data_IF_115204975132
#
_entry.id   IF_115204975132
#
_cell.length_a   1.000
_cell.length_b   1.000
_cell.length_c   1.000
_cell.angle_alpha   90.00
_cell.angle_beta   90.00
_cell.angle_gamma   90.00
#
_symmetry.space_group_name_H-M   'P 1'
#
loop_
_entity.id
_entity.type
_entity.pdbx_description
1 polymer ?
#
# COMPACT_ATOMS: atom_id res chain seq x y z
N UNK A 1 9.63 30.28 -12.67
CA UNK A 1 10.62 30.49 -11.71
C UNK A 1 10.80 31.83 -10.75
N UNK A 2 10.48 33.25 -11.73
CA UNK A 2 10.18 34.57 -10.28
C UNK A 2 8.82 34.36 -9.64
N UNK A 3 7.82 33.40 -9.97
CA UNK A 3 6.95 33.77 -8.88
C UNK A 3 7.13 32.42 -7.92
N UNK A 4 7.19 31.68 -8.39
CA UNK A 4 7.73 30.64 -7.62
C UNK A 4 8.68 30.99 -6.43
N UNK A 5 9.77 32.08 -6.90
CA UNK A 5 10.58 32.77 -5.44
C UNK A 5 9.83 33.72 -4.24
N UNK A 6 8.49 34.64 -5.32
CA UNK A 6 7.88 35.61 -4.59
C UNK A 6 7.36 34.37 -3.54
N UNK A 7 6.23 33.30 -4.04
CA UNK A 7 5.57 32.99 -3.31
C UNK A 7 6.57 32.09 -1.79
N UNK A 8 8.20 31.66 -1.89
CA UNK A 8 8.64 31.13 -1.02
C UNK A 8 9.15 32.16 0.12
N UNK A 9 9.30 33.71 -0.39
CA UNK A 9 9.57 34.64 0.10
C UNK A 9 8.43 35.01 1.16
N UNK A 10 7.46 34.53 1.28
CA UNK A 10 6.38 35.29 1.79
C UNK A 10 5.63 34.28 2.54
N UNK A 11 6.12 32.69 2.37
CA UNK A 11 6.19 31.87 3.14
C UNK A 11 6.67 31.86 4.42
N UNK A 12 8.14 32.06 3.72
CA UNK A 12 9.56 32.47 4.93
C UNK A 12 8.89 33.16 5.50
N UNK A 13 8.14 34.31 5.66
CA UNK A 13 7.84 35.43 5.91
C UNK A 13 6.97 35.58 7.20
N UNK A 14 6.30 34.94 6.62
CA UNK A 14 5.49 33.81 7.60
C UNK A 14 5.61 33.61 8.61
N UNK A 15 6.34 32.13 8.36
CA UNK A 15 7.41 31.39 9.09
C UNK A 15 7.88 32.12 10.43
N UNK A 16 8.22 33.08 9.94
CA UNK A 16 9.76 33.68 10.72
C UNK A 16 8.55 34.83 11.85
N UNK A 17 7.28 34.86 11.64
CA UNK A 17 6.32 35.50 12.67
C UNK A 17 5.61 34.62 13.47
N UNK A 18 6.16 34.50 14.59
CA UNK A 18 5.12 33.70 15.57
C UNK A 18 3.45 33.55 15.41
N UNK A 19 3.35 34.47 14.99
CA UNK A 19 1.21 34.79 15.19
C UNK A 19 1.44 34.52 13.86
N UNK A 20 2.20 34.14 12.87
CA UNK A 20 1.20 33.86 11.29
C UNK A 20 1.02 32.31 11.76
N UNK A 21 -0.06 31.92 11.34
CA UNK A 21 -0.90 30.57 11.73
C UNK A 21 -1.37 29.99 10.48
N UNK A 22 -0.80 31.07 9.28
CA UNK A 22 -1.20 30.28 7.87
C UNK A 22 -1.07 31.58 6.88
N UNK A 23 -1.50 31.17 5.33
CA UNK A 23 -1.23 31.72 4.36
C UNK A 23 -2.81 31.37 3.38
N UNK A 24 -3.48 32.19 3.48
CA UNK A 24 -4.53 32.05 2.33
C UNK A 24 -4.54 31.88 1.08
N UNK A 25 -4.95 31.38 -0.16
CA UNK A 25 -4.75 32.17 -1.29
C UNK A 25 -6.19 31.53 -2.35
N UNK A 26 -6.50 32.85 -2.88
CA UNK A 26 -7.02 32.65 -3.74
C UNK A 26 -7.45 32.57 -5.24
N UNK A 27 -8.37 31.68 -5.53
CA UNK A 27 -8.41 30.88 -6.75
C UNK A 27 -7.14 29.95 -6.80
N UNK A 28 -8.17 28.21 -7.04
CA UNK A 28 -7.01 27.31 -6.91
C UNK A 28 -6.17 27.08 -8.30
N UNK A 29 -6.97 27.05 -9.55
CA UNK A 29 -5.91 27.58 -11.00
C UNK A 29 -5.78 28.65 -11.49
N UNK A 30 -5.35 28.78 -12.48
CA UNK A 30 -4.85 30.29 -12.97
C UNK A 30 -5.98 30.69 -13.55
N UNK A 31 -7.01 30.06 -13.96
CA UNK A 31 -7.93 30.47 -14.90
C UNK A 31 -9.11 31.31 -13.85
N UNK A 32 -9.12 30.79 -12.28
CA UNK A 32 -9.87 31.68 -11.57
C UNK A 32 -8.93 33.05 -10.86
N UNK A 33 -8.23 33.03 -11.57
CA UNK A 33 -7.37 34.39 -10.64
C UNK A 33 -8.01 35.68 -11.20
N UNK A 34 -8.08 36.62 -10.18
CA UNK A 34 -8.35 37.53 -10.54
C UNK A 34 -7.99 38.69 -10.98
N UNK A 35 -6.57 38.53 -12.21
CA UNK A 35 -5.64 39.18 -12.35
C UNK A 35 -5.92 38.38 -14.03
N UNK A 36 -6.13 39.39 -14.89
CA UNK A 36 -6.38 38.81 -16.47
C UNK A 36 -4.94 38.41 -17.10
N UNK A 37 -4.43 38.81 -16.85
CA UNK A 37 -2.55 39.11 -17.84
C UNK A 37 -1.56 38.65 -16.55
N UNK A 38 -1.83 37.62 -15.38
CA UNK A 38 -0.78 37.01 -14.86
C UNK A 38 -1.18 35.90 -14.51
N UNK A 39 -0.56 34.99 -14.38
CA UNK A 39 -0.62 33.64 -13.74
C UNK A 39 -0.07 33.27 -12.39
N UNK A 40 -1.03 34.11 -11.69
CA UNK A 40 0.13 34.25 -10.27
C UNK A 40 -0.49 33.01 -9.45
N UNK A 41 -1.45 31.97 -9.41
CA UNK A 41 -1.55 30.44 -8.95
C UNK A 41 -1.09 29.83 -8.72
N UNK A 42 -1.20 28.61 -7.90
CA UNK A 42 0.16 27.57 -7.63
C UNK A 42 -0.21 26.44 -8.56
N UNK A 43 -1.60 26.81 -8.80
CA UNK A 43 -2.06 25.68 -10.29
C UNK A 43 -2.14 26.27 -11.44
N UNK A 44 -1.80 25.88 -12.76
CA UNK A 44 -1.97 25.92 -14.07
C UNK A 44 -3.57 26.22 -14.31
N UNK A 45 -4.23 26.43 -15.49
CA UNK A 45 -5.45 26.59 -15.61
C UNK A 45 -6.12 25.02 -16.30
N UNK A 46 -4.86 24.13 -16.43
CA UNK A 46 -5.10 22.34 -16.53
C UNK A 46 -5.13 21.44 -14.90
N UNK A 47 -5.22 22.44 -13.68
CA UNK A 47 -5.41 21.69 -12.43
C UNK A 47 -3.96 21.62 -12.52
N UNK A 48 -2.63 21.08 -13.12
CA UNK A 48 -1.19 21.03 -12.84
C UNK A 48 -0.44 21.67 -11.50
N UNK A 49 0.13 21.34 -11.12
CA UNK A 49 1.07 21.87 -10.26
C UNK A 49 2.04 22.54 -11.09
N UNK A 50 2.08 24.19 -10.71
CA UNK A 50 3.39 24.97 -10.51
C UNK A 50 4.73 24.96 -9.76
N UNK A 51 5.78 25.18 -10.38
CA UNK A 51 7.03 25.39 -9.65
C UNK A 51 6.96 26.14 -8.09
N UNK A 52 5.60 27.25 -8.06
CA UNK A 52 5.44 27.96 -7.18
C UNK A 52 4.90 27.29 -5.92
N UNK A 53 3.91 25.93 -6.32
CA UNK A 53 3.25 24.97 -5.67
C UNK A 53 4.28 24.22 -4.65
N UNK A 54 5.60 23.91 -5.63
CA UNK A 54 6.55 23.24 -5.36
C UNK A 54 7.60 24.22 -3.99
N UNK A 55 7.18 25.06 -4.41
CA UNK A 55 8.55 26.22 -3.65
C UNK A 55 7.70 26.52 -2.77
N UNK A 56 6.05 26.44 -2.28
CA UNK A 56 5.46 27.08 -1.11
C UNK A 56 5.50 25.70 -0.37
N UNK A 57 5.58 24.06 -0.70
CA UNK A 57 5.51 22.85 -0.02
C UNK A 57 7.00 22.83 0.63
N UNK A 58 7.85 23.01 -0.68
CA UNK A 58 9.41 23.73 0.06
C UNK A 58 10.00 24.27 1.29
N UNK A 59 9.00 25.21 1.40
CA UNK A 59 9.00 26.61 2.51
C UNK A 59 8.50 25.87 3.51
N UNK A 60 7.86 25.61 3.63
CA UNK A 60 6.71 24.93 4.68
C UNK A 60 7.23 23.73 5.39
N UNK A 61 7.89 22.99 4.71
CA UNK A 61 8.51 21.73 5.21
C UNK A 61 9.97 21.70 5.13
N UNK A 62 10.48 23.33 5.62
CA UNK A 62 12.10 23.71 6.34
C UNK A 62 12.68 23.98 5.10
N UNK A 63 13.05 24.25 3.79
CA UNK A 63 13.71 24.50 2.94
C UNK A 63 14.73 23.68 1.87
N UNK A 64 14.04 22.19 1.94
CA UNK A 64 15.13 21.57 1.25
C UNK A 64 14.19 21.34 -0.46
N UNK A 65 14.47 21.20 -1.51
CA UNK A 65 14.39 21.29 -2.84
C UNK A 65 13.75 20.39 -2.84
N UNK A 66 12.94 19.67 -4.02
CA UNK A 66 12.52 18.72 -4.42
C UNK A 66 13.53 17.80 -5.02
N UNK A 67 14.25 17.16 -4.86
CA UNK A 67 14.78 16.00 -5.64
C UNK A 67 14.89 14.95 -7.04
N UNK A 68 14.82 15.56 -7.92
CA UNK A 68 14.33 14.07 -8.79
C UNK A 68 14.70 12.85 -8.59
N UNK A 69 13.66 11.67 -8.50
CA UNK A 69 13.94 10.25 -8.08
C UNK A 69 15.24 10.32 -8.72
N UNK A 70 16.58 10.21 -8.50
CA UNK A 70 17.41 9.10 -8.89
C UNK A 70 17.23 8.19 -7.72
N UNK A 71 17.13 6.92 -8.25
CA UNK A 71 16.66 5.73 -7.16
C UNK A 71 17.58 5.85 -6.40
N UNK A 72 17.51 6.63 -5.19
CA UNK A 72 18.41 6.05 -3.77
C UNK A 72 18.12 4.85 -4.05
N UNK A 73 19.75 4.55 -3.32
CA UNK A 73 19.68 2.76 -3.24
C UNK A 73 19.15 3.27 -1.75
N UNK A 74 18.22 1.81 -1.65
CA UNK A 74 17.89 1.23 -0.63
C UNK A 74 19.06 1.57 0.60
N UNK A 75 19.06 1.97 1.53
CA UNK A 75 20.20 2.00 2.63
C UNK A 75 20.07 0.24 2.96
N UNK A 76 21.21 -0.27 2.62
CA UNK A 76 22.07 -1.32 2.85
C UNK A 76 21.74 -1.22 4.06
N UNK A 77 21.62 -2.56 4.69
CA UNK A 77 21.32 -2.19 6.42
C UNK A 77 22.72 -2.10 6.98
N UNK A 78 23.58 -1.28 7.44
CA UNK A 78 24.28 -0.85 8.30
C UNK A 78 25.49 -1.97 8.54
N UNK A 79 24.85 -3.24 8.47
CA UNK A 79 25.44 -4.94 9.49
C UNK A 79 24.71 -5.54 9.13
N UNK A 80 25.97 -5.92 9.43
CA UNK A 80 26.03 -7.84 8.85
C UNK A 80 24.88 -8.73 9.54
N UNK A 81 23.93 -8.47 8.85
CA UNK A 81 22.37 -9.32 9.82
C UNK A 81 22.54 -10.63 10.00
N UNK A 82 23.99 -11.12 10.85
CA UNK A 82 24.54 -12.28 10.76
C UNK A 82 23.71 -13.17 12.03
N UNK A 83 22.92 -12.35 12.83
CA UNK A 83 22.27 -13.02 13.71
C UNK A 83 21.08 -13.35 13.51
N UNK A 84 20.24 -12.58 12.74
CA UNK A 84 18.95 -12.74 11.81
C UNK A 84 17.81 -11.58 12.02
N UNK A 85 16.81 -11.24 11.99
CA UNK A 85 15.86 -10.88 11.92
C UNK A 85 14.95 -10.25 12.38
N UNK A 86 14.22 -9.43 12.87
CA UNK A 86 13.05 -8.99 14.33
C UNK A 86 12.24 -8.32 13.27
N UNK A 87 11.01 -8.42 13.87
CA UNK A 87 9.88 -7.84 13.64
C UNK A 87 9.21 -6.78 14.70
N UNK A 88 9.38 -5.43 13.86
CA UNK A 88 9.50 -4.10 14.52
C UNK A 88 7.89 -4.08 14.15
N UNK A 89 6.66 -3.75 15.31
CA UNK A 89 5.34 -3.71 14.70
C UNK A 89 4.90 -2.38 15.26
N UNK A 90 4.08 -1.28 14.73
CA UNK A 90 3.08 -0.57 15.63
C UNK A 90 2.20 -1.04 15.03
N UNK A 91 1.11 -0.81 16.45
CA UNK A 91 -0.86 -0.82 16.11
C UNK A 91 -1.30 0.46 15.77
N UNK A 92 -2.45 0.27 15.77
CA UNK A 92 -3.53 1.63 16.15
C UNK A 92 -3.36 2.76 15.45
N UNK A 93 -2.15 2.76 14.36
CA UNK A 93 -2.18 3.74 13.24
C UNK A 93 -3.18 3.87 12.05
N UNK A 94 -2.96 4.56 11.18
CA UNK A 94 -2.23 6.00 11.46
C UNK A 94 -3.00 7.36 11.42
N UNK A 95 -2.36 7.98 12.53
CA UNK A 95 -2.64 9.06 13.38
C UNK A 95 -1.90 10.40 13.32
N UNK A 96 -2.81 11.34 12.52
CA UNK A 96 -2.62 12.56 11.76
C UNK A 96 -1.50 13.42 12.88
N UNK A 97 -1.60 13.35 14.21
CA UNK A 97 -0.43 14.06 15.48
C UNK A 97 0.96 13.40 15.37
N UNK A 98 0.75 12.32 15.07
CA UNK A 98 2.06 11.07 15.77
C UNK A 98 2.84 10.32 14.01
N UNK A 99 1.76 9.77 13.36
CA UNK A 99 2.44 8.65 12.31
C UNK A 99 3.73 9.07 11.46
N UNK A 100 3.62 11.03 11.28
CA UNK A 100 5.20 11.35 10.23
C UNK A 100 6.06 11.22 11.42
N UNK A 101 5.88 11.38 13.00
CA UNK A 101 7.38 11.72 13.32
C UNK A 101 7.37 10.25 13.72
N UNK A 102 6.65 8.96 14.04
CA UNK A 102 6.81 7.66 13.83
C UNK A 102 8.14 7.41 12.89
N UNK A 103 7.79 7.69 11.36
CA UNK A 103 8.13 7.30 10.29
C UNK A 103 9.57 8.02 10.05
N UNK A 104 9.53 9.22 10.53
CA UNK A 104 10.76 9.71 10.53
C UNK A 104 11.89 9.31 11.13
N UNK A 105 11.73 9.10 12.54
CA UNK A 105 12.33 8.23 13.74
C UNK A 105 12.80 6.87 12.70
N UNK A 106 12.09 6.00 12.48
CA UNK A 106 12.41 4.93 11.74
C UNK A 106 13.62 4.47 10.81
N UNK A 107 12.82 5.81 9.63
CA UNK A 107 13.42 6.15 8.54
C UNK A 107 14.92 7.00 9.21
N UNK A 108 15.13 7.85 9.67
CA UNK A 108 16.48 8.27 10.25
C UNK A 108 17.56 7.07 10.80
N UNK A 109 16.76 6.37 11.34
CA UNK A 109 17.88 5.30 12.15
C UNK A 109 17.64 4.24 11.30
N UNK A 110 17.24 3.69 10.08
CA UNK A 110 17.43 2.82 9.03
C UNK A 110 16.35 1.57 9.46
N UNK A 111 15.57 2.10 10.07
CA UNK A 111 14.57 0.90 9.93
C UNK A 111 13.53 0.61 9.48
N UNK A 112 12.88 -0.56 9.15
CA UNK A 112 11.62 -0.57 8.39
C UNK A 112 10.70 -1.27 9.78
N UNK A 113 9.73 -1.58 9.80
CA UNK A 113 8.51 -1.86 10.28
C UNK A 113 7.11 -2.21 9.73
N UNK A 114 6.20 -3.08 10.28
CA UNK A 114 5.05 -3.51 9.87
C UNK A 114 3.83 -2.56 10.83
N UNK A 115 3.06 -2.08 9.89
CA UNK A 115 2.25 -0.72 10.73
C UNK A 115 0.47 -1.61 10.36
N UNK A 116 0.06 -1.84 11.42
CA UNK A 116 -0.90 -2.98 11.59
C UNK A 116 -2.05 -1.61 12.03
N UNK A 117 -2.51 -1.30 10.72
CA UNK A 117 -3.88 -0.13 10.44
C UNK A 117 -5.05 -0.44 10.89
N UNK A 118 -5.99 0.39 11.99
CA UNK A 118 -7.38 0.08 11.77
C UNK A 118 -7.70 1.19 10.67
N UNK A 119 -9.05 -0.01 10.28
CA UNK A 119 -9.36 0.51 8.72
C UNK A 119 -10.36 1.74 8.89
N UNK A 120 -10.56 2.31 9.96
CA UNK A 120 -11.44 3.84 9.99
C UNK A 120 -10.08 4.53 10.10
N UNK A 121 -9.09 4.59 10.79
CA UNK A 121 -7.93 5.47 10.56
C UNK A 121 -7.41 5.42 9.59
N UNK A 122 -6.79 4.23 8.96
CA UNK A 122 -6.31 3.69 6.79
C UNK A 122 -7.38 5.09 6.68
N UNK A 123 -8.65 4.51 6.57
CA UNK A 123 -9.55 5.93 4.88
C UNK A 123 -9.54 7.15 5.61
N UNK A 124 -9.86 7.64 6.85
CA UNK A 124 -9.45 9.07 7.14
C UNK A 124 -8.16 9.90 6.74
N UNK A 125 -7.34 8.64 7.05
CA UNK A 125 -5.57 9.34 6.75
C UNK A 125 -5.08 8.73 5.59
N UNK A 126 -5.80 9.04 4.48
CA UNK A 126 -5.02 7.86 3.34
C UNK A 126 -3.76 8.39 3.08
N UNK A 127 -3.74 9.37 2.92
CA UNK A 127 -2.19 10.18 2.57
C UNK A 127 -1.03 9.35 3.93
N UNK A 128 -1.24 9.39 5.05
CA UNK A 128 -0.30 8.68 5.59
C UNK A 128 -0.30 7.24 5.81
N UNK A 129 -1.39 6.50 5.33
CA UNK A 129 -0.91 5.15 4.52
C UNK A 129 0.12 5.29 3.07
N UNK A 130 -0.45 6.21 2.45
CA UNK A 130 0.45 6.47 1.30
C UNK A 130 2.06 6.37 2.21
N UNK A 131 2.54 7.52 2.97
CA UNK A 131 3.66 7.64 3.72
C UNK A 131 3.95 6.66 4.21
N UNK A 132 3.70 5.85 5.03
CA UNK A 132 3.88 4.72 5.26
C UNK A 132 4.26 3.53 4.22
N UNK A 133 3.87 3.51 3.11
CA UNK A 133 4.18 2.41 2.46
C UNK A 133 5.48 3.03 1.59
N UNK A 134 5.46 4.56 1.42
CA UNK A 134 6.46 5.05 0.92
C UNK A 134 7.88 5.46 1.36
N UNK A 135 7.55 5.16 2.46
CA UNK A 135 8.79 5.06 3.71
C UNK A 135 9.74 3.57 4.02
N UNK A 136 8.58 2.57 3.11
CA UNK A 136 9.28 1.16 3.07
C UNK A 136 8.67 0.19 4.05
N UNK A 137 7.79 0.95 5.00
CA UNK A 137 6.70 -0.16 5.86
C UNK A 137 5.93 -0.98 4.82
N UNK A 138 5.89 -2.12 5.87
CA UNK A 138 5.03 -3.06 5.45
C UNK A 138 3.35 -3.00 5.88
N UNK A 139 2.38 -2.87 5.36
CA UNK A 139 1.15 -2.36 6.02
C UNK A 139 0.08 -3.90 6.16
N UNK A 140 -0.31 -3.87 7.61
CA UNK A 140 -1.02 -4.94 7.89
C UNK A 140 -2.79 -4.74 7.97
N UNK A 141 -3.49 -5.48 8.42
CA UNK A 141 -4.93 -5.25 8.88
C UNK A 141 -5.02 -5.19 10.43
N UNK A 142 -5.61 -4.55 11.15
CA UNK A 142 -5.92 -3.98 12.45
C UNK A 142 -7.66 -4.07 12.68
N UNK A 143 -8.36 -4.51 11.94
CA UNK A 143 -9.56 -5.00 11.98
C UNK A 143 -10.24 -3.18 11.56
N UNK A 144 -11.61 -2.92 11.46
CA UNK A 144 -12.20 -1.30 10.76
C UNK A 144 -12.26 -0.08 12.32
N UNK A 145 -12.71 -1.21 13.27
CA UNK A 145 -12.98 -0.64 14.53
C UNK A 145 -12.22 -0.62 15.72
N UNK A 146 -11.59 -1.68 15.64
CA UNK A 146 -10.59 -1.97 16.82
C UNK A 146 -12.10 -2.52 18.15
N UNK A 147 -12.85 -3.40 17.52
CA UNK A 147 -13.48 -4.30 18.79
C UNK A 147 -12.81 -6.00 19.04
N UNK A 148 -13.39 -6.02 20.71
CA UNK A 148 -13.33 -7.36 20.17
C UNK A 148 -14.08 -8.50 19.45
N UNK A 149 -13.38 -9.14 18.66
CA UNK A 149 -13.95 -9.90 17.80
C UNK A 149 -14.36 -11.17 17.93
N UNK A 150 -13.60 -11.83 19.26
CA UNK A 150 -14.11 -12.94 20.20
C UNK A 150 -15.26 -13.21 20.04
N UNK A 151 -16.53 -11.85 20.39
CA UNK A 151 -17.78 -11.37 21.18
C UNK A 151 -18.74 -11.24 19.80
N UNK A 152 -18.43 -11.23 18.64
CA UNK A 152 -18.87 -10.94 17.54
C UNK A 152 -18.89 -12.32 16.69
N UNK A 153 -20.24 -12.18 15.45
CA UNK A 153 -20.51 -13.45 14.48
C UNK A 153 -19.47 -13.50 13.89
N UNK A 154 -19.45 -14.47 12.92
CA UNK A 154 -18.62 -14.90 12.07
C UNK A 154 -18.57 -13.89 10.69
N UNK A 155 -20.16 -13.31 10.64
CA UNK A 155 -20.45 -12.13 9.66
C UNK A 155 -19.62 -10.73 10.22
N UNK A 156 -19.98 -10.38 10.87
CA UNK A 156 -19.45 -9.23 11.55
C UNK A 156 -17.80 -8.54 11.78
N UNK A 157 -17.54 -10.74 12.24
CA UNK A 157 -15.93 -9.94 12.04
C UNK A 157 -15.03 -10.34 10.61
N UNK A 158 -16.19 -11.03 9.67
CA UNK A 158 -15.69 -10.31 8.11
C UNK A 158 -16.06 -9.03 7.35
N UNK A 159 -17.02 -8.49 8.08
CA UNK A 159 -17.41 -6.98 8.01
C UNK A 159 -16.03 -6.48 8.32
N UNK A 160 -15.50 -6.15 9.74
CA UNK A 160 -14.41 -5.37 10.25
C UNK A 160 -12.83 -5.87 9.48
N UNK A 161 -12.94 -7.20 9.06
CA UNK A 161 -11.79 -7.59 8.20
C UNK A 161 -11.56 -7.04 6.28
N UNK A 162 -12.62 -7.11 6.01
CA UNK A 162 -12.71 -7.09 4.57
C UNK A 162 -12.98 -5.53 4.58
N UNK A 163 -13.34 -4.74 5.19
CA UNK A 163 -13.75 -3.27 4.74
C UNK A 163 -12.29 -3.05 4.85
N UNK A 164 -11.42 -3.23 6.38
CA UNK A 164 -9.91 -3.33 6.36
C UNK A 164 -9.08 -2.94 5.02
N UNK A 165 -9.24 -4.24 4.16
CA UNK A 165 -8.51 -4.81 3.41
C UNK A 165 -8.72 -4.03 2.05
N UNK A 166 -10.30 -3.74 1.99
CA UNK A 166 -10.89 -2.77 0.53
C UNK A 166 -10.07 -1.43 0.79
N UNK A 167 -9.96 -0.92 1.70
CA UNK A 167 -9.48 0.61 2.34
C UNK A 167 -8.36 0.43 1.91
N UNK A 168 -7.30 -0.39 2.72
CA UNK A 168 -5.83 -0.42 2.58
C UNK A 168 -5.40 -0.48 0.79
N UNK A 169 -6.38 -2.25 0.49
CA UNK A 169 -5.99 -2.08 -0.76
C UNK A 169 -5.89 -0.71 -1.82
N UNK A 170 -7.41 -0.03 -1.81
CA UNK A 170 -7.69 0.85 -2.45
C UNK A 170 -6.38 2.30 -2.55
N UNK A 171 -5.52 2.55 -1.25
CA UNK A 171 -5.25 3.73 -0.94
C UNK A 171 -3.50 2.95 -1.49
N UNK A 172 -3.32 1.58 -1.44
CA UNK A 172 -1.60 0.67 -1.74
C UNK A 172 -1.49 0.30 -2.80
N UNK A 173 -2.64 -0.15 -3.47
CA UNK A 173 -2.67 -0.69 -5.09
C UNK A 173 -2.86 -2.34 -4.48
N UNK A 174 -2.49 -2.39 -3.18
CA UNK A 174 -2.49 -4.27 -2.35
C UNK A 174 -2.71 -4.59 -1.18
N UNK A 175 -3.92 -5.75 -1.51
CA UNK A 175 -4.61 -5.81 -0.11
C UNK A 175 -3.53 -6.74 1.12
N UNK A 176 -3.62 -6.15 2.68
CA UNK A 176 -2.98 -6.66 3.49
C UNK A 176 -2.25 -8.63 3.75
N UNK A 177 -1.78 -8.61 3.64
CA UNK A 177 -1.68 -10.30 4.02
C UNK A 177 -1.18 -10.74 5.28
N UNK A 178 -1.16 -10.05 6.23
CA UNK A 178 -1.23 -9.87 7.38
C UNK A 178 -2.15 -9.22 8.76
N UNK A 179 -2.60 -9.84 9.57
CA UNK A 179 -3.69 -9.82 10.32
C UNK A 179 -3.53 -9.69 11.82
N UNK A 180 -3.61 -8.44 12.64
CA UNK A 180 -3.50 -8.77 13.66
C UNK A 180 -4.72 -8.23 14.78
N UNK A 181 -5.45 -9.56 15.58
CA UNK A 181 -6.22 -9.02 16.25
C UNK A 181 -6.64 -8.07 17.33
N UNK A 182 -7.29 -7.09 17.31
CA UNK A 182 -7.20 -6.20 18.65
C UNK A 182 -7.19 -6.67 19.89
N UNK A 183 -6.69 -6.77 20.69
CA UNK A 183 -6.31 -6.90 22.33
C UNK A 183 -5.93 -8.56 22.15
N UNK A 184 -4.97 -8.80 21.03
CA UNK A 184 -4.42 -10.15 20.65
C UNK A 184 -5.48 -11.17 20.77
N UNK A 185 -6.74 -11.33 21.16
CA UNK A 185 -7.43 -12.22 21.28
C UNK A 185 -8.24 -12.97 20.08
N UNK A 186 -8.06 -14.15 20.23
CA UNK A 186 -9.23 -14.95 18.98
C UNK A 186 -9.41 -16.16 19.16
N UNK A 187 -9.64 -17.00 18.43
CA UNK A 187 -10.65 -17.76 18.47
C UNK A 187 -10.98 -18.62 16.96
N UNK A 188 -11.68 -19.86 16.97
CA UNK A 188 -11.54 -20.80 16.10
C UNK A 188 -12.32 -20.14 14.49
N UNK A 189 -13.76 -19.43 15.11
CA UNK A 189 -13.96 -18.02 14.40
C UNK A 189 -13.56 -17.52 13.31
N UNK A 190 -12.50 -16.65 14.37
CA UNK A 190 -11.87 -15.51 13.74
C UNK A 190 -10.76 -16.38 12.77
N UNK A 191 -10.37 -17.41 13.36
CA UNK A 191 -9.28 -18.10 12.84
C UNK A 191 -10.16 -18.59 11.03
N UNK A 192 -11.10 -18.92 10.86
CA UNK A 192 -12.01 -19.42 9.99
C UNK A 192 -11.72 -18.08 8.72
N UNK A 193 -12.18 -17.14 9.67
CA UNK A 193 -13.25 -15.95 8.56
C UNK A 193 -11.55 -15.37 8.10
N UNK A 194 -10.05 -15.33 8.70
CA UNK A 194 -8.79 -14.93 8.49
C UNK A 194 -8.35 -16.03 7.28
N UNK A 195 -8.57 -17.36 7.53
CA UNK A 195 -8.19 -18.12 6.01
C UNK A 195 -9.05 -17.43 4.85
N UNK A 196 -10.54 -17.44 5.04
CA UNK A 196 -11.13 -16.74 4.01
C UNK A 196 -10.96 -15.73 3.24
N UNK A 197 -9.89 -14.84 3.83
CA UNK A 197 -9.60 -13.72 3.42
C UNK A 197 -7.92 -13.68 3.10
N UNK A 198 -7.18 -14.88 3.07
CA UNK A 198 -5.88 -15.31 2.84
C UNK A 198 -4.87 -14.19 3.66
N UNK A 199 -5.65 -13.93 5.02
CA UNK A 199 -4.69 -13.21 5.98
C UNK A 199 -3.94 -14.35 7.14
N UNK A 200 -2.99 -14.09 7.43
CA UNK A 200 -2.02 -14.48 8.20
C UNK A 200 -2.21 -13.82 9.45
N UNK A 201 -2.70 -14.35 10.77
CA UNK A 201 -2.76 -13.78 12.23
C UNK A 201 -0.94 -13.71 12.83
N UNK A 202 -1.00 -12.96 12.95
CA UNK A 202 -0.01 -11.99 14.30
C UNK A 202 0.09 -11.49 15.44
N UNK A 203 0.32 -12.54 16.10
CA UNK A 203 0.37 -11.94 17.65
C UNK A 203 2.49 -11.30 17.94
N UNK A 204 2.89 -11.45 19.21
CA UNK A 204 3.88 -10.61 19.19
C UNK A 204 4.55 -11.89 20.33
N UNK A 205 5.78 -12.00 20.25
CA UNK A 205 6.88 -12.33 21.53
C UNK A 205 7.15 -11.90 22.80
N UNK A 206 7.35 -10.26 22.05
CA UNK A 206 7.41 -9.38 23.00
C UNK A 206 6.39 -8.52 23.32
N UNK A 207 5.95 -7.95 24.30
CA UNK A 207 4.77 -6.78 24.46
C UNK A 207 5.91 -5.72 24.96
N UNK A 208 5.68 -4.36 23.97
CA UNK A 208 6.84 -3.11 25.13
C UNK A 208 5.72 -2.47 26.18
N UNK A 209 4.40 -2.84 26.34
CA UNK A 209 3.86 -2.26 27.19
C UNK A 209 3.55 -0.49 27.11
N UNK A 210 4.03 -0.29 25.87
CA UNK A 210 3.92 1.06 25.53
C UNK A 210 2.10 2.01 25.84
N UNK A 211 1.77 1.54 25.76
CA UNK A 211 -0.29 1.45 26.17
C UNK A 211 -0.30 1.48 27.22
N UNK A 212 0.31 1.08 28.09
CA UNK A 212 0.61 0.74 29.61
C UNK A 212 1.74 1.35 30.51
N UNK A 213 1.85 2.62 29.76
CA UNK A 213 2.75 3.56 30.62
C UNK A 213 4.23 3.19 30.63
N UNK A 214 5.12 2.20 30.38
CA UNK A 214 5.94 2.07 29.77
C UNK A 214 6.90 3.26 29.31
N UNK A 215 7.87 3.39 30.26
CA UNK A 215 9.13 4.60 30.21
C UNK A 215 10.02 4.25 28.73
N UNK A 216 10.05 5.03 28.30
CA UNK A 216 11.57 4.47 27.02
C UNK A 216 12.35 3.72 27.45
N UNK A 217 13.07 3.71 28.51
CA UNK A 217 13.52 2.49 29.04
C UNK A 217 13.22 1.55 29.25
N UNK A 218 12.03 1.23 29.20
CA UNK A 218 11.32 -0.48 29.91
C UNK A 218 11.11 -0.34 28.46
N UNK A 219 10.80 0.22 27.52
CA UNK A 219 10.26 0.16 25.71
C UNK A 219 11.77 -0.56 24.96
N UNK A 220 12.75 0.03 25.55
CA UNK A 220 14.26 -0.13 25.09
C UNK A 220 14.42 -1.17 25.77
N UNK A 221 14.61 -1.75 26.76
CA UNK A 221 14.50 -3.02 27.16
C UNK A 221 13.88 -4.18 27.04
N UNK A 222 12.62 -3.97 26.46
CA UNK A 222 11.72 -5.48 26.20
C UNK A 222 12.28 -5.28 24.91
N UNK A 223 12.74 -4.52 23.94
CA UNK A 223 13.25 -4.56 22.36
C UNK A 223 14.58 -5.52 22.57
N UNK A 224 15.05 -5.22 23.75
CA UNK A 224 16.82 -5.45 23.91
C UNK A 224 16.36 -7.28 24.18
N UNK A 225 15.35 -7.24 24.11
CA UNK A 225 15.05 -9.30 24.56
C UNK A 225 14.61 -10.00 23.03
N UNK A 226 14.34 -9.68 21.89
CA UNK A 226 14.05 -9.90 21.34
C UNK A 226 15.48 -10.57 20.60
N UNK A 227 14.41 -11.92 19.95
CA UNK A 227 15.89 -12.64 18.72
C UNK A 227 15.31 -13.25 17.54
N UNK A 228 16.32 -13.66 17.04
CA UNK A 228 15.90 -14.21 15.49
C UNK A 228 14.62 -14.57 15.50
N UNK A 229 13.78 -14.15 14.46
CA UNK A 229 12.40 -14.33 13.90
C UNK A 229 10.96 -13.85 15.03
N UNK A 230 11.09 -13.21 15.98
CA UNK A 230 10.46 -12.83 17.05
C UNK A 230 10.35 -11.33 16.65
N UNK A 231 8.85 -11.14 17.12
CA UNK A 231 7.79 -9.82 16.68
C UNK A 231 7.50 -9.17 18.02
N UNK A 232 8.23 -7.43 18.38
CA UNK A 232 7.56 -7.04 19.19
C UNK A 232 6.43 -5.95 19.17
N UNK A 233 5.39 -6.33 19.81
CA UNK A 233 4.67 -5.42 19.81
C UNK A 233 4.74 -3.66 20.27
N UNK A 234 4.29 -2.74 19.57
CA UNK A 234 4.06 -0.96 20.01
C UNK A 234 3.12 -0.57 19.55
N UNK A 235 3.19 0.63 19.44
CA UNK A 235 2.08 1.54 19.02
C UNK A 235 1.98 2.69 18.18
N UNK A 236 1.42 3.17 17.76
CA UNK A 236 1.79 4.64 16.40
C UNK A 236 2.01 5.87 17.26
N UNK A 237 1.06 5.71 17.93
CA UNK A 237 0.43 6.56 19.20
C UNK A 237 1.30 7.47 20.01
N UNK A 238 2.42 6.80 21.19
CA UNK A 238 3.06 6.60 21.96
C UNK A 238 4.56 7.84 21.34
N UNK A 239 4.41 8.78 22.38
CA UNK A 239 5.93 9.54 22.05
C UNK A 239 7.26 9.06 23.23
N UNK A 240 6.95 8.31 24.03
CA UNK A 240 7.68 7.67 24.64
C UNK A 240 8.64 5.96 23.81
N UNK A 241 7.55 5.69 22.89
CA UNK A 241 7.93 4.20 21.70
C UNK A 241 8.74 5.37 20.49
N UNK A 242 8.40 6.62 20.23
CA UNK A 242 9.02 7.07 19.32
C UNK A 242 10.70 7.77 19.95
N UNK A 243 10.80 8.07 20.94
CA UNK A 243 11.84 8.33 21.76
C UNK A 243 12.92 6.97 21.97
N UNK A 244 12.08 6.04 21.76
CA UNK A 244 12.99 4.73 22.24
C UNK A 244 13.59 4.11 20.80
N UNK A 245 13.19 4.39 19.54
CA UNK A 245 13.50 4.05 18.10
C UNK A 245 14.86 4.10 17.98
N UNK A 246 15.89 5.37 18.85
CA UNK A 246 17.27 5.67 18.49
C UNK A 246 18.23 4.26 19.23
N UNK A 247 17.58 4.26 20.25
CA UNK A 247 18.21 2.66 21.42
C UNK A 247 17.99 1.91 20.39
N UNK A 248 17.02 1.52 20.37
CA UNK A 248 16.33 -0.11 19.74
C UNK A 248 17.11 0.07 18.71
N UNK A 249 17.59 1.16 17.89
CA UNK A 249 17.98 0.55 16.14
C UNK A 249 19.54 0.62 17.35
N UNK A 250 20.05 0.55 17.30
CA UNK A 250 21.62 1.22 17.89
C UNK A 250 21.70 -0.64 18.93
N UNK A 251 20.87 -1.17 19.90
CA UNK A 251 21.06 -2.25 20.50
C UNK A 251 20.37 -3.45 19.52
N UNK A 252 19.74 -3.23 18.17
CA UNK A 252 19.60 -4.48 16.74
C UNK A 252 21.44 -4.26 16.32
N UNK A 253 21.55 -3.21 16.17
CA UNK A 253 23.15 -3.11 15.25
C UNK A 253 23.96 -3.60 16.53
N UNK A 254 24.22 -3.80 17.86
CA UNK A 254 25.21 -4.08 18.27
C UNK A 254 25.21 -5.97 18.46
N UNK A 255 23.86 -6.23 18.11
CA UNK A 255 23.71 -7.58 18.30
C UNK A 255 23.43 -8.39 17.06
N UNK A 256 24.26 -7.41 16.21
CA UNK A 256 24.21 -7.76 14.47
C UNK A 256 22.20 -8.79 14.12
N UNK A 257 21.59 -8.02 14.82
CA UNK A 257 20.30 -8.19 14.00
C UNK A 257 19.46 -7.21 13.42
N UNK A 258 18.80 -7.43 11.98
CA UNK A 258 18.18 -6.22 11.49
C UNK A 258 16.84 -5.99 11.48
N UNK A 259 15.94 -5.24 11.05
CA UNK A 259 14.68 -5.22 11.03
C UNK A 259 14.01 -6.22 9.76
N UNK A 260 13.45 -6.69 10.04
CA UNK A 260 12.53 -8.18 9.14
C UNK A 260 11.18 -7.74 8.70
N UNK A 261 10.76 -8.54 7.40
CA UNK A 261 9.53 -8.47 7.00
C UNK A 261 9.01 -9.40 7.56
N UNK A 262 7.67 -9.31 8.40
CA UNK A 262 7.12 -11.00 8.56
C UNK A 262 6.31 -11.60 7.84
N UNK A 263 6.72 -12.95 7.52
CA UNK A 263 6.70 -13.58 6.63
C UNK A 263 5.21 -14.32 6.75
N UNK A 264 4.23 -14.16 5.71
CA UNK A 264 2.94 -14.49 5.84
C UNK A 264 2.31 -15.99 5.85
N UNK A 265 3.70 -17.18 5.46
CA UNK A 265 3.52 -18.17 5.95
C UNK A 265 3.81 -19.23 7.18
N UNK A 266 4.75 -18.10 8.05
CA UNK A 266 5.54 -18.56 9.10
C UNK A 266 4.77 -17.64 10.30
N UNK A 267 4.17 -16.49 10.05
CA UNK A 267 3.92 -15.30 11.03
C UNK A 267 5.72 -15.00 11.44
N UNK A 268 6.81 -15.28 11.45
CA UNK A 268 8.22 -14.89 11.73
C UNK A 268 8.76 -14.02 10.70
N UNK A 269 9.64 -12.81 11.76
CA UNK A 269 10.18 -12.23 11.35
C UNK A 269 11.59 -12.42 10.22
N UNK A 270 11.86 -12.40 8.92
CA UNK A 270 12.76 -12.70 8.13
C UNK A 270 13.34 -11.32 7.56
N UNK A 271 14.28 -11.64 6.87
CA UNK A 271 15.06 -10.55 5.95
C UNK A 271 13.77 -10.26 4.58
N UNK A 272 13.87 -8.80 4.69
CA UNK A 272 13.10 -8.26 3.85
C UNK A 272 13.60 -9.00 2.42
N UNK A 273 12.62 -9.20 1.27
CA UNK A 273 12.52 -9.60 0.08
C UNK A 273 13.25 -8.50 -0.68
N UNK A 274 14.54 -8.19 -0.90
CA UNK A 274 15.27 -7.09 -1.69
C UNK A 274 14.45 -7.12 -3.08
N UNK A 275 14.34 -6.18 -4.47
CA UNK A 275 14.35 -6.33 -5.33
C UNK A 275 15.71 -7.27 -6.31
N UNK A 276 15.36 -8.32 -6.18
CA UNK A 276 16.36 -9.57 -6.95
C UNK A 276 16.07 -10.99 -7.22
N UNK A 277 16.23 -11.31 -7.74
CA UNK A 277 15.95 -13.00 -8.10
C UNK A 277 14.65 -13.68 -7.38
N UNK A 278 13.80 -13.77 -7.91
CA UNK A 278 12.65 -14.33 -7.22
C UNK A 278 13.40 -16.53 -7.52
N UNK A 279 13.21 -17.13 -6.78
CA UNK A 279 14.30 -18.57 -6.89
C UNK A 279 12.66 -19.38 -7.04
N UNK A 280 12.38 -19.33 -8.49
CA UNK A 280 11.37 -19.97 -9.26
C UNK A 280 10.95 -20.59 -10.65
N UNK A 281 12.37 -20.37 -11.14
CA UNK A 281 12.90 -20.40 -12.79
C UNK A 281 13.73 -21.88 -12.58
N UNK A 282 12.97 -22.91 -13.18
CA UNK A 282 13.69 -24.07 -13.47
C UNK A 282 14.09 -23.98 -15.21
N UNK A 283 15.06 -24.75 -15.47
CA UNK A 283 15.55 -23.86 -17.06
C UNK A 283 14.72 -23.93 -18.14
N UNK A 284 15.26 -22.90 -19.21
CA UNK A 284 14.28 -22.39 -20.11
C UNK A 284 14.33 -23.34 -21.26
N UNK A 285 13.29 -23.88 -22.07
CA UNK A 285 12.94 -24.11 -23.03
C UNK A 285 12.50 -22.96 -23.79
N UNK A 286 13.16 -22.93 -25.01
CA UNK A 286 12.43 -21.73 -26.12
C UNK A 286 11.86 -21.91 -26.89
N UNK A 287 10.67 -20.81 -27.16
CA UNK A 287 9.64 -21.01 -27.85
C UNK A 287 8.62 -19.67 -27.48
N UNK A 288 7.92 -19.11 -28.56
CA UNK A 288 8.84 -17.88 -29.91
C UNK A 288 8.10 -16.62 -30.13
N UNK A 289 9.03 -15.75 -30.81
CA UNK A 289 8.71 -14.46 -30.82
C UNK A 289 7.68 -14.30 -31.97
N UNK A 290 6.44 -13.60 -31.90
CA UNK A 290 5.73 -13.53 -32.62
C UNK A 290 6.04 -11.64 -32.96
N UNK A 291 6.50 -11.44 -34.36
CA UNK A 291 6.28 -10.16 -35.29
C UNK A 291 5.23 -8.99 -34.97
N UNK A 292 5.41 -7.89 -35.40
CA UNK A 292 4.25 -6.76 -35.36
C UNK A 292 3.78 -6.99 -36.82
N UNK A 293 2.12 -6.80 -36.52
CA UNK A 293 1.23 -6.19 -37.88
C UNK A 293 0.57 -4.51 -37.69
N UNK A 294 0.64 -4.09 -38.48
CA UNK A 294 0.42 -2.51 -37.94
C UNK A 294 -1.18 -1.99 -38.22
N UNK A 295 -1.83 -1.22 -37.76
CA UNK A 295 -2.41 -0.02 -38.05
C UNK A 295 -3.91 -0.23 -37.62
N UNK A 296 -3.97 0.88 -37.20
CA UNK A 296 -5.45 1.44 -36.52
C UNK A 296 -5.89 1.56 -35.49
N UNK A 297 -6.04 2.54 -34.54
CA UNK A 297 -6.01 3.00 -33.01
C UNK A 297 -5.90 2.00 -32.00
N UNK A 298 -4.77 1.27 -31.99
CA UNK A 298 -4.10 0.36 -31.15
C UNK A 298 -5.09 0.06 -30.03
N UNK A 299 -5.51 -0.47 -30.15
CA UNK A 299 -6.51 -1.50 -28.75
C UNK A 299 -5.95 -2.58 -28.65
N UNK A 300 -5.40 -2.35 -27.13
CA UNK A 300 -4.39 -3.97 -26.60
C UNK A 300 -5.27 -4.02 -25.39
N UNK A 301 -5.80 -5.61 -25.51
CA UNK A 301 -6.14 -6.16 -24.18
C UNK A 301 -5.01 -7.06 -23.39
N UNK A 302 -4.60 -6.82 -22.37
CA UNK A 302 -4.12 -7.56 -21.80
C UNK A 302 -4.31 -8.12 -20.90
N UNK A 303 -4.20 -9.76 -20.00
CA UNK A 303 -4.85 -10.46 -19.39
C UNK A 303 -3.84 -11.08 -18.42
N UNK A 304 -3.56 -10.31 -16.68
CA UNK A 304 -2.82 -11.14 -16.00
C UNK A 304 -3.46 -11.81 -14.80
N UNK A 305 -2.77 -12.79 -14.28
CA UNK A 305 -3.46 -13.43 -13.24
C UNK A 305 -3.78 -13.09 -11.97
N UNK A 306 -5.11 -13.34 -11.60
CA UNK A 306 -5.60 -12.69 -10.49
C UNK A 306 -5.30 -14.30 -9.02
N UNK A 307 -5.93 -14.29 -8.34
CA UNK A 307 -5.96 -15.52 -7.56
C UNK A 307 -6.63 -16.94 -8.18
N UNK A 308 -6.37 -17.90 -8.08
CA UNK A 308 -6.54 -19.26 -8.53
C UNK A 308 -6.51 -20.34 -6.77
N UNK A 309 -7.76 -20.75 -7.08
CA UNK A 309 -8.39 -21.88 -6.15
C UNK A 309 -8.74 -23.41 -6.74
N UNK A 310 -8.96 -24.16 -6.06
CA UNK A 310 -9.31 -25.66 -6.47
C UNK A 310 -10.43 -25.67 -7.53
N UNK A 311 -11.16 -24.48 -7.54
CA UNK A 311 -12.00 -24.48 -9.03
C UNK A 311 -12.14 -23.52 -9.48
N UNK A 312 -11.57 -22.29 -9.29
CA UNK A 312 -11.86 -21.20 -10.33
C UNK A 312 -10.36 -20.32 -10.37
N UNK A 313 -10.31 -19.67 -11.30
CA UNK A 313 -9.52 -18.37 -10.94
C UNK A 313 -10.20 -17.08 -11.48
N UNK A 314 -9.33 -16.10 -10.61
CA UNK A 314 -9.43 -14.44 -11.26
C UNK A 314 -8.56 -14.46 -12.16
N UNK A 315 -8.92 -13.14 -13.06
CA UNK A 315 -7.92 -12.61 -14.12
C UNK A 315 -8.72 -11.50 -14.34
N UNK A 316 -7.70 -10.15 -14.13
CA UNK A 316 -7.89 -9.12 -14.80
C UNK A 316 -7.01 -8.83 -16.29
N UNK A 317 -7.95 -7.81 -16.96
CA UNK A 317 -8.01 -7.44 -18.25
C UNK A 317 -7.59 -6.01 -18.22
N UNK A 318 -6.55 -5.86 -18.69
CA UNK A 318 -6.33 -3.84 -19.26
C UNK A 318 -6.49 -3.65 -20.39
N UNK A 319 -7.11 -3.08 -20.67
CA UNK A 319 -7.01 -2.03 -22.10
C UNK A 319 -5.95 -1.05 -22.48
N UNK A 320 -5.16 -0.77 -23.17
CA UNK A 320 -4.57 0.11 -23.55
C UNK A 320 -4.68 0.58 -25.01
N UNK A 321 -3.96 1.98 -25.47
CA UNK A 321 -4.71 2.58 -26.80
C UNK A 321 -5.85 3.02 -26.95
N UNK A 322 -6.61 2.89 -26.17
CA UNK A 322 -8.26 3.67 -26.39
C UNK A 322 -8.75 3.65 -25.06
N UNK A 323 -9.63 4.58 -24.68
CA UNK A 323 -10.45 4.42 -23.56
C UNK A 323 -12.15 4.10 -23.79
N UNK A 324 -12.32 3.91 -25.43
CA UNK A 324 -13.60 3.60 -26.20
C UNK A 324 -13.07 2.41 -26.75
N UNK A 325 -13.28 0.74 -26.16
CA UNK A 325 -13.03 -0.09 -26.27
C UNK A 325 -14.14 -1.51 -26.60
N UNK A 326 -13.47 -2.20 -27.25
CA UNK A 326 -14.82 -3.68 -27.44
C UNK A 326 -14.17 -4.75 -26.97
N UNK A 327 -14.27 -4.85 -25.68
CA UNK A 327 -12.69 -6.60 -25.76
C UNK A 327 -13.90 -7.99 -25.68
N UNK A 328 -13.34 -9.09 -26.85
CA UNK A 328 -13.90 -10.01 -26.79
C UNK A 328 -12.71 -11.34 -26.31
N UNK A 329 -13.72 -11.92 -24.94
CA UNK A 329 -13.09 -13.33 -23.99
C UNK A 329 -13.62 -14.38 -24.95
N UNK A 330 -12.65 -15.23 -24.90
CA UNK A 330 -13.83 -16.46 -25.40
C UNK A 330 -12.99 -17.43 -23.92
N UNK A 331 -14.09 -18.48 -23.54
CA UNK A 331 -13.65 -19.43 -22.73
C UNK A 331 -13.74 -20.76 -23.15
N UNK A 332 -12.95 -21.89 -22.95
CA UNK A 332 -12.77 -22.80 -23.53
C UNK A 332 -13.97 -24.04 -22.49
N UNK A 333 -14.72 -24.90 -22.85
CA UNK A 333 -15.39 -25.82 -21.68
C UNK A 333 -14.13 -26.64 -21.55
N UNK A 334 -14.53 -27.30 -20.04
CA UNK A 334 -15.40 -27.23 -19.65
C UNK A 334 -16.16 -25.70 -18.46
N UNK A 335 -15.07 -24.68 -19.09
CA UNK A 335 -14.67 -22.97 -18.30
C UNK A 335 -16.24 -22.43 -18.37
N UNK A 336 -16.29 -22.32 -17.23
CA UNK A 336 -17.36 -20.97 -17.18
C UNK A 336 -17.07 -19.63 -16.32
N UNK A 337 -17.46 -18.44 -17.15
CA UNK A 337 -17.27 -17.18 -16.33
C UNK A 337 -18.06 -16.90 -15.67
N UNK A 338 -18.24 -17.07 -14.03
CA UNK A 338 -19.03 -16.92 -12.93
C UNK A 338 -19.21 -15.72 -12.30
N UNK A 339 -18.52 -14.74 -12.49
CA UNK A 339 -18.83 -13.54 -12.26
C UNK A 339 -17.82 -12.66 -13.05
N UNK A 340 -17.91 -11.07 -12.83
CA UNK A 340 -17.71 -9.90 -14.10
C UNK A 340 -17.99 -8.95 -12.80
N UNK A 341 -16.64 -8.04 -13.42
CA UNK A 341 -16.91 -6.60 -12.43
C UNK A 341 -16.43 -5.65 -13.54
N UNK A 342 -16.11 -4.18 -13.20
CA UNK A 342 -15.79 -3.26 -13.96
C UNK A 342 -16.36 -3.11 -15.23
N UNK A 343 -16.65 -3.60 -15.86
CA UNK A 343 -17.55 -3.28 -17.42
C UNK A 343 -18.77 -3.98 -17.68
N UNK A 344 -19.22 -3.41 -19.09
CA UNK A 344 -20.91 -3.95 -18.87
C UNK A 344 -20.09 -5.47 -19.89
N UNK A 345 -20.98 -6.54 -19.51
CA UNK A 345 -20.53 -7.82 -20.28
C UNK A 345 -21.78 -8.11 -20.65
N UNK A 346 -21.87 -8.74 -22.23
CA UNK A 346 -22.11 -9.74 -22.96
C UNK A 346 -21.93 -11.05 -23.26
N UNK A 347 -23.05 -11.59 -23.39
CA UNK A 347 -22.60 -13.28 -24.08
C UNK A 347 -23.01 -13.41 -24.83
N UNK A 348 -22.76 -14.59 -25.61
CA UNK A 348 -23.61 -15.06 -26.72
C UNK A 348 -24.23 -16.38 -26.92
N UNK A 349 -24.81 -16.77 -27.42
CA UNK A 349 -25.83 -17.63 -27.30
C UNK A 349 -25.34 -19.24 -26.47
N UNK A 350 -23.79 -19.32 -26.72
CA UNK A 350 -23.17 -20.40 -26.36
C UNK A 350 -23.03 -20.32 -24.67
N UNK A 351 -22.50 -19.15 -24.55
CA UNK A 351 -22.29 -18.61 -22.88
C UNK A 351 -20.63 -18.94 -22.59
N UNK A 352 -19.86 -18.95 -23.97
CA UNK A 352 -18.02 -19.28 -23.66
C UNK A 352 -17.74 -17.94 -24.45
N UNK A 353 -18.71 -17.02 -25.20
CA UNK A 353 -17.58 -15.93 -26.11
C UNK A 353 -18.42 -14.93 -25.05
N UNK A 354 -17.72 -14.18 -24.31
CA UNK A 354 -17.86 -12.96 -23.65
C UNK A 354 -17.65 -11.58 -24.56
N UNK A 355 -18.52 -10.39 -24.27
CA UNK A 355 -18.05 -8.98 -25.00
C UNK A 355 -17.96 -8.30 -23.90
N UNK A 356 -17.11 -7.68 -23.50
CA UNK A 356 -16.76 -6.46 -22.28
C UNK A 356 -16.80 -5.04 -22.82
N UNK A 357 -18.11 -4.12 -22.41
CA UNK A 357 -17.57 -2.80 -22.88
C UNK A 357 -17.35 -2.07 -21.23
N UNK A 358 -16.31 -0.76 -21.56
CA UNK A 358 -16.45 0.43 -20.91
C UNK A 358 -17.81 0.72 -19.99
N UNK A 359 -17.57 1.24 -18.99
CA UNK A 359 -18.52 1.16 -17.74
C UNK A 359 -18.64 2.58 -17.51
N UNK A 360 -17.37 3.38 -17.65
CA UNK A 360 -16.89 4.86 -17.32
C UNK A 360 -15.63 5.01 -16.01
N UNK A 361 -15.67 3.68 -15.63
CA UNK A 361 -14.62 3.49 -14.68
C UNK A 361 -13.82 3.03 -14.68
N UNK A 362 -12.72 3.53 -15.79
CA UNK A 362 -11.31 3.49 -15.77
C UNK A 362 -11.28 2.00 -17.31
N UNK A 363 -10.16 1.32 -17.53
CA UNK A 363 -9.66 0.58 -18.67
C UNK A 363 -9.58 -0.68 -18.34
N UNK A 364 -9.70 -1.00 -16.80
CA UNK A 364 -9.54 -2.38 -16.51
C UNK A 364 -10.45 -3.25 -15.84
N UNK A 365 -10.74 -4.40 -16.12
CA UNK A 365 -12.24 -5.43 -15.77
C UNK A 365 -11.67 -6.66 -15.13
N UNK A 366 -12.03 -7.25 -14.37
CA UNK A 366 -11.81 -8.52 -14.11
C UNK A 366 -13.31 -9.64 -14.12
N UNK A 367 -12.85 -10.70 -14.39
CA UNK A 367 -13.74 -11.58 -14.42
C UNK A 367 -13.48 -13.11 -13.38
N UNK A 368 -14.14 -13.97 -12.95
CA UNK A 368 -13.76 -15.01 -12.13
C UNK A 368 -14.43 -16.32 -13.24
N UNK A 369 -13.34 -17.44 -13.49
CA UNK A 369 -13.54 -18.22 -14.11
C UNK A 369 -13.52 -19.45 -13.81
N UNK A 370 -14.82 -20.43 -13.37
CA UNK A 370 -14.77 -21.75 -13.03
C UNK A 370 -14.20 -22.69 -13.61
N UNK A 371 -12.94 -23.31 -13.80
CA UNK A 371 -12.01 -23.66 -14.65
C UNK A 371 -12.47 -25.43 -14.53
N UNK A 372 -13.11 -26.28 -14.43
CA UNK A 372 -13.60 -27.40 -14.60
C UNK A 372 -12.57 -28.20 -14.72
N UNK A 373 -11.42 -28.18 -14.09
CA UNK A 373 -9.87 -29.03 -14.61
C UNK A 373 -9.38 -28.37 -15.89
N UNK A 374 -9.72 -27.12 -16.29
CA UNK A 374 -8.97 -26.60 -17.33
C UNK A 374 -8.41 -25.21 -16.67
N UNK A 375 -7.04 -25.18 -16.98
CA UNK A 375 -6.58 -23.88 -16.23
C UNK A 375 -5.78 -22.64 -17.69
N UNK A 376 -6.48 -23.80 -18.67
CA UNK A 376 -6.18 -22.69 -20.06
C UNK A 376 -6.61 -21.45 -19.32
N UNK A 377 -5.89 -19.88 -19.90
CA UNK A 377 -6.58 -18.64 -20.36
C UNK A 377 -7.31 -18.52 -21.11
N UNK A 378 -8.19 -17.43 -21.39
CA UNK A 378 -9.10 -17.70 -22.72
C UNK A 378 -8.60 -16.90 -23.01
N UNK A 379 -8.49 -16.81 -24.17
CA UNK A 379 -8.00 -16.08 -25.11
C UNK A 379 -8.75 -14.49 -25.53
N UNK A 380 -8.16 -13.65 -25.62
CA UNK A 380 -8.89 -12.14 -25.78
C UNK A 380 -7.86 -11.31 -26.81
N UNK A 381 -9.14 -10.30 -27.20
CA UNK A 381 -9.26 -9.58 -28.45
C UNK A 381 -9.85 -8.35 -28.22
N UNK A 382 -9.33 -7.33 -28.88
CA UNK A 382 -9.57 -5.76 -28.37
C UNK A 382 -9.27 -5.48 -29.62
N UNK A 383 -10.80 -4.23 -30.15
CA UNK A 383 -11.17 -3.29 -31.25
C UNK A 383 -11.79 -2.37 -30.38
N UNK A 384 -11.25 -0.52 -31.23
CA UNK A 384 -12.09 0.28 -30.60
C UNK A 384 -13.83 0.00 -31.14
N UNK A 385 -14.19 0.73 -29.56
CA UNK A 385 -15.86 0.50 -30.31
C UNK A 385 -16.74 1.12 -31.10
#
# INVERSE_FOLDING_TARGET
TAQANSYRTVVNACLAVSRCTGITVWGIPDHYSWRSSGTPLLFNSGYAKKAAYDAVLTALNGGTPPVTPTPTPTPSPGGNCSAGYVGLTYDDGPNASNTNNLLNALTSNGLRATMFNIGQNAQNNAALVRAQQSAGMWIGNHSWTHPHLTQMSSAQIQSELQQTQQAIQQITGTAPRLFRPPYGETNATLKSVEQQLGLTEIIWDVDSQDWNGASTAQIVQAAGTLQNGQIILMHDQYATTIAAIPQIAANLRSRNLCPGMISPSTGRAVAPTGGGTDPTNPPTTPTPTPTPTSGGGSCTATISQGQQWSDRFNLSVTVSGTNSWIVTLTVRSPQKTIATWNGTPSWDSSGNVMTMRPNGNGNTFGLTIQHGGNLTWPSVSCRVA
#
